data_IF_487252703049
#
_entry.id   IF_487252703049
#
_cell.length_a   1.000
_cell.length_b   1.000
_cell.length_c   1.000
_cell.angle_alpha   90.00
_cell.angle_beta   90.00
_cell.angle_gamma   90.00
#
_symmetry.space_group_name_H-M   'P 1'
#
loop_
_entity.id
_entity.type
_entity.pdbx_description
1 polymer ?
#
# COMPACT_ATOMS: atom_id res chain seq x y z
N UNK A 1 0.70 -3.28 13.27
CA UNK A 1 0.12 -4.13 12.11
C UNK A 1 1.19 -4.54 10.84
N UNK A 2 2.02 -5.69 10.78
CA UNK A 2 3.03 -6.55 10.11
C UNK A 2 1.85 -7.49 9.39
N UNK A 3 2.50 -8.01 8.04
CA UNK A 3 2.00 -8.53 7.10
C UNK A 3 1.97 -10.01 7.62
N UNK A 4 3.42 -10.38 8.63
CA UNK A 4 3.46 -11.44 9.33
C UNK A 4 2.27 -11.99 10.35
N UNK A 5 1.35 -11.26 10.82
CA UNK A 5 0.08 -11.36 11.76
C UNK A 5 -0.63 -11.89 10.89
N UNK A 6 -0.84 -11.72 9.67
CA UNK A 6 -1.65 -12.84 8.67
C UNK A 6 -1.51 -14.30 8.82
N UNK A 7 0.05 -14.53 8.68
CA UNK A 7 0.45 -16.09 8.52
C UNK A 7 0.11 -16.64 10.26
N UNK A 8 0.46 -15.70 11.18
CA UNK A 8 -0.21 -16.45 12.83
C UNK A 8 -1.51 -16.43 12.78
N UNK A 9 -2.92 -15.67 12.15
CA UNK A 9 -4.00 -15.67 12.39
C UNK A 9 -4.75 -16.66 11.70
N UNK A 10 -3.48 -17.19 9.94
CA UNK A 10 -4.14 -18.81 9.87
C UNK A 10 -3.30 -19.69 10.22
N UNK A 11 -2.19 -20.12 10.62
CA UNK A 11 -2.20 -20.75 11.64
C UNK A 11 -2.76 -21.07 13.13
N UNK A 12 -3.40 -19.84 13.39
CA UNK A 12 -4.78 -20.41 14.21
C UNK A 12 -6.21 -20.44 13.58
N UNK A 13 -5.67 -20.81 12.47
CA UNK A 13 -7.10 -21.38 11.59
C UNK A 13 -8.41 -20.41 11.56
N UNK A 14 -8.42 -18.88 11.77
CA UNK A 14 -8.99 -17.92 10.87
C UNK A 14 -9.00 -17.98 9.60
N UNK A 15 -10.10 -17.86 9.39
CA UNK A 15 -10.75 -17.57 7.90
C UNK A 15 -11.16 -16.12 7.40
N UNK A 16 -11.43 -15.48 8.36
CA UNK A 16 -11.64 -14.20 7.61
C UNK A 16 -10.94 -13.59 8.40
N UNK A 17 -9.92 -13.14 7.56
CA UNK A 17 -8.38 -12.03 8.61
C UNK A 17 -8.51 -10.10 7.66
N UNK A 18 -8.63 -9.71 8.68
CA UNK A 18 -8.84 -8.14 8.37
C UNK A 18 -7.77 -7.97 8.90
N UNK A 19 -7.04 -6.85 7.78
CA UNK A 19 -5.77 -6.18 7.88
C UNK A 19 -5.70 -4.50 7.80
N UNK A 20 -5.26 -3.96 8.69
CA UNK A 20 -5.10 -2.78 8.71
C UNK A 20 -3.54 -2.35 8.50
N UNK A 21 -3.00 -1.33 7.38
CA UNK A 21 -1.97 -1.33 6.88
C UNK A 21 -1.51 -0.29 6.01
N UNK A 22 -0.29 0.18 6.33
CA UNK A 22 0.41 1.09 5.33
C UNK A 22 0.62 0.65 3.77
N UNK A 23 0.54 1.54 2.69
CA UNK A 23 0.67 1.35 1.47
C UNK A 23 1.48 -0.04 1.02
N UNK A 24 2.95 0.73 1.63
CA UNK A 24 3.79 -0.71 1.50
C UNK A 24 3.67 -1.78 2.20
N UNK A 25 3.01 -2.53 2.64
CA UNK A 25 2.65 -3.28 3.26
C UNK A 25 1.24 -3.93 2.09
N UNK A 26 0.48 -3.29 2.39
CA UNK A 26 -0.83 -3.78 1.03
C UNK A 26 0.04 -4.17 -0.37
N UNK A 27 0.68 -3.14 -0.75
CA UNK A 27 1.55 -3.93 -1.81
C UNK A 27 2.03 -4.52 -2.11
N UNK A 28 2.90 -5.40 -0.72
CA UNK A 28 3.67 -6.29 -0.29
C UNK A 28 2.39 -7.69 -0.47
N UNK A 29 1.34 -7.20 0.52
CA UNK A 29 0.53 -8.50 0.44
C UNK A 29 0.01 -8.84 -0.94
N UNK A 30 -0.60 -7.55 -1.34
CA UNK A 30 -1.07 -7.77 -3.07
C UNK A 30 -0.23 -9.14 -4.12
N UNK A 31 1.12 -8.37 -3.63
CA UNK A 31 2.12 -9.63 -4.04
C UNK A 31 2.25 -10.79 -3.67
N UNK A 32 2.16 -11.34 -2.37
CA UNK A 32 2.17 -12.43 -1.93
C UNK A 32 0.76 -12.92 -2.06
N UNK A 33 -0.61 -12.22 -2.58
CA UNK A 33 -1.97 -13.27 -2.63
C UNK A 33 -1.61 -13.62 -4.47
N UNK A 34 -0.99 -12.87 -4.69
CA UNK A 34 -0.84 -13.47 -6.36
C UNK A 34 0.53 -14.28 -6.87
N UNK A 35 1.38 -14.75 -5.88
CA UNK A 35 2.02 -15.28 -5.59
C UNK A 35 1.87 -16.98 -5.52
N UNK A 36 2.91 -18.30 -5.70
CA UNK A 36 2.39 -19.83 -5.77
C UNK A 36 2.83 -19.57 -4.32
N UNK A 37 3.13 -18.53 -3.26
CA UNK A 37 3.21 -19.55 -1.86
C UNK A 37 2.01 -19.31 -0.84
N UNK A 38 1.80 -20.74 -0.63
CA UNK A 38 0.63 -20.56 0.73
C UNK A 38 1.14 -20.44 1.77
N UNK A 39 0.77 -19.18 1.86
CA UNK A 39 1.07 -17.95 3.17
C UNK A 39 -0.20 -17.90 4.02
N UNK A 40 -1.43 -17.70 3.80
CA UNK A 40 -3.15 -18.04 4.30
C UNK A 40 -3.22 -16.23 3.66
N UNK A 41 -2.41 -15.87 2.94
CA UNK A 41 -2.51 -14.06 2.51
C UNK A 41 -4.35 -14.64 1.88
N UNK A 42 -4.62 -15.08 1.00
CA UNK A 42 -5.29 -15.47 0.61
C UNK A 42 -6.73 -15.25 1.43
N UNK A 43 -6.92 -15.66 2.67
CA UNK A 43 -7.65 -15.48 3.85
C UNK A 43 -7.74 -13.96 3.98
N UNK A 44 -7.14 -13.17 3.39
CA UNK A 44 -7.51 -11.63 4.24
C UNK A 44 -8.62 -11.29 3.37
N UNK A 45 -9.90 -11.30 4.05
CA UNK A 45 -11.14 -10.31 3.85
C UNK A 45 -11.17 -9.32 3.63
N UNK A 46 -10.39 -8.54 4.47
CA UNK A 46 -10.71 -6.90 3.91
C UNK A 46 -9.08 -5.88 4.43
N UNK A 47 -8.82 -5.42 3.81
CA UNK A 47 -7.88 -4.70 3.44
C UNK A 47 -7.85 -2.87 3.95
N UNK A 48 -8.08 -2.52 5.30
CA UNK A 48 -8.10 -0.75 5.37
C UNK A 48 -6.88 0.04 5.00
N UNK A 49 -6.61 0.54 4.30
CA UNK A 49 -5.22 0.71 4.12
C UNK A 49 -5.19 2.09 5.22
N UNK A 50 -4.20 2.89 5.21
CA UNK A 50 -3.92 4.04 6.18
C UNK A 50 -3.28 5.40 5.25
N UNK A 51 -3.13 6.50 4.89
CA UNK A 51 -2.42 7.22 4.16
C UNK A 51 -0.86 7.28 4.69
N UNK A 52 -0.48 7.18 3.82
CA UNK A 52 1.13 7.78 4.27
C UNK A 52 1.75 8.47 3.42
N UNK A 53 2.71 9.52 4.42
CA UNK A 53 3.81 9.80 3.33
C UNK A 53 4.98 9.57 3.88
N UNK A 54 5.58 8.90 4.57
CA UNK A 54 6.77 8.00 4.94
C UNK A 54 6.66 7.46 6.19
N UNK A 55 7.42 6.29 6.20
CA UNK A 55 7.51 5.56 7.74
C UNK A 55 8.99 6.15 8.26
N UNK A 56 9.31 7.46 7.50
CA UNK A 56 10.89 7.84 8.33
C UNK A 56 12.05 6.63 7.92
N UNK A 57 11.77 5.31 6.98
CA UNK A 57 12.81 4.24 6.83
C UNK A 57 13.40 4.68 5.65
N UNK A 58 14.41 4.38 5.19
CA UNK A 58 15.26 4.69 3.91
C UNK A 58 14.73 4.10 2.62
N UNK A 59 13.93 2.73 2.50
CA UNK A 59 12.85 2.62 1.93
C UNK A 59 12.13 3.35 1.53
N UNK A 60 11.36 4.11 2.28
CA UNK A 60 9.94 5.46 2.06
C UNK A 60 10.08 5.83 0.69
N UNK A 61 11.91 6.08 0.11
CA UNK A 61 11.88 7.29 -0.35
C UNK A 61 11.70 6.90 -2.38
N UNK A 62 11.67 5.57 -1.99
CA UNK A 62 10.99 5.08 -2.96
C UNK A 62 9.97 4.09 -3.12
N UNK A 63 8.62 4.59 -2.43
CA UNK A 63 7.33 4.61 -2.18
C UNK A 63 6.83 5.20 -3.06
N UNK A 64 5.89 4.92 -3.85
CA UNK A 64 5.23 5.88 -4.95
C UNK A 64 3.27 6.49 -4.49
N UNK A 65 3.32 5.36 -3.42
CA UNK A 65 1.39 5.31 -3.04
C UNK A 65 1.50 6.41 -2.12
N UNK A 66 0.56 7.13 -2.27
CA UNK A 66 0.10 7.77 -1.09
C UNK A 66 -1.07 7.06 -0.40
N UNK A 67 -2.13 6.52 -1.16
CA UNK A 67 -3.41 6.53 -0.43
C UNK A 67 -3.25 5.06 0.20
N UNK A 68 -2.75 3.97 0.08
CA UNK A 68 -2.72 2.98 -0.29
C UNK A 68 -3.93 1.96 -1.37
N UNK A 69 -3.39 2.08 -2.47
CA UNK A 69 -4.11 1.93 -3.73
C UNK A 69 -4.40 0.26 -4.00
N UNK A 70 -4.03 -0.44 -3.10
CA UNK A 70 -4.35 -1.86 -2.81
C UNK A 70 -5.45 -2.53 -1.74
N UNK A 71 -5.94 -0.95 -0.63
CA UNK A 71 -7.10 -1.30 0.37
C UNK A 71 -8.37 -1.38 -0.48
N UNK A 72 -9.04 -2.22 0.21
CA UNK A 72 -10.51 -2.11 -0.03
C UNK A 72 -11.28 -0.76 0.62
N UNK A 73 -11.02 -0.19 1.29
CA UNK A 73 -11.11 1.47 2.35
C UNK A 73 -9.44 2.31 2.24
N UNK A 74 -9.58 3.12 2.05
CA UNK A 74 -8.53 4.07 2.40
C UNK A 74 -9.14 5.24 3.73
N UNK A 75 -8.40 5.40 4.68
CA UNK A 75 -8.58 6.41 5.25
C UNK A 75 -7.17 7.50 5.73
N UNK A 76 -7.68 8.54 5.70
CA UNK A 76 -6.82 9.52 5.12
C UNK A 76 -7.01 11.01 6.09
N UNK A 77 -6.42 10.98 7.63
CA UNK A 77 -6.91 12.29 8.17
C UNK A 77 -5.97 14.20 7.47
N UNK A 78 -5.25 13.25 6.46
CA UNK A 78 -4.29 14.28 5.51
C UNK A 78 -5.24 14.67 4.58
N UNK A 79 -5.21 15.87 3.93
CA UNK A 79 -5.70 16.56 2.88
C UNK A 79 -7.28 17.44 3.30
N UNK A 80 -7.63 16.32 4.38
CA UNK A 80 -9.07 16.76 4.53
C UNK A 80 -8.47 18.39 5.45
N UNK A 81 -10.05 19.01 5.42
CA UNK A 81 -10.28 20.54 5.63
C UNK A 81 -9.56 20.51 7.08
N UNK A 82 -8.35 21.24 7.40
CA UNK A 82 -7.77 21.34 8.73
C UNK A 82 -8.58 22.10 9.98
N UNK A 83 -8.29 21.53 10.54
CA UNK A 83 -9.37 21.99 12.03
C UNK A 83 -10.00 21.46 12.00
N UNK A 84 -11.42 20.36 10.98
CA UNK A 84 -12.68 19.96 10.86
C UNK A 84 -13.11 19.07 11.88
N UNK A 85 -11.80 17.84 11.93
CA UNK A 85 -11.69 16.64 12.88
C UNK A 85 -11.99 15.32 11.81
N UNK A 86 -12.04 15.90 10.53
CA UNK A 86 -12.68 15.18 8.80
C UNK A 86 -11.76 14.27 8.97
N UNK A 87 -11.81 13.25 8.52
CA UNK A 87 -11.09 12.87 7.33
C UNK A 87 -11.13 12.12 6.07
N UNK A 88 -11.03 12.01 4.92
CA UNK A 88 -11.12 11.18 3.83
C UNK A 88 -11.27 9.84 3.67
N UNK A 89 -12.36 8.92 3.39
CA UNK A 89 -12.58 7.67 3.40
C UNK A 89 -12.72 7.07 1.73
N UNK A 90 -11.57 6.93 1.12
CA UNK A 90 -11.56 6.30 -0.36
C UNK A 90 -11.87 5.12 -0.10
N UNK A 91 -13.24 4.54 -0.65
CA UNK A 91 -13.65 3.42 -0.75
C UNK A 91 -13.34 2.71 -2.36
N UNK A 92 -13.05 1.65 -2.61
CA UNK A 92 -12.17 0.89 -3.51
C UNK A 92 -13.28 -0.39 -4.31
N UNK A 93 -13.43 -1.06 -3.09
CA UNK A 93 -14.06 -2.39 -3.68
C UNK A 93 -15.21 -2.62 -2.68
N UNK A 94 -16.06 -3.75 -3.86
CA UNK A 94 -17.48 -3.85 -3.42
C UNK A 94 -17.53 -4.43 -1.31
N UNK A 95 -16.53 -4.74 -1.21
CA UNK A 95 -16.19 -5.23 0.71
C UNK A 95 -16.33 -4.16 1.11
N UNK A 96 -15.41 -2.94 0.39
CA UNK A 96 -14.88 -2.16 1.29
C UNK A 96 -16.34 -0.60 1.39
N UNK A 97 -17.22 -1.21 -0.09
CA UNK A 97 -18.96 -0.47 -0.06
C UNK A 97 -19.17 -1.09 1.24
N UNK A 98 -19.72 -2.05 1.29
CA UNK A 98 -20.27 -2.99 2.33
C UNK A 98 -20.03 -2.64 3.90
N UNK A 99 -18.63 -2.78 3.87
CA UNK A 99 -18.54 -2.39 5.32
C UNK A 99 -19.02 -0.77 5.34
N UNK A 100 -18.45 -0.17 5.03
CA UNK A 100 -18.97 1.61 5.12
C UNK A 100 -20.22 1.39 4.98
N UNK A 101 -20.71 1.15 4.52
CA UNK A 101 -22.65 1.46 4.10
C UNK A 101 -23.11 1.09 5.56
N UNK A 102 -22.54 -0.24 6.64
CA UNK A 102 -23.01 -0.74 7.54
C UNK A 102 -22.44 -0.01 8.86
N UNK A 103 -21.11 0.78 8.84
CA UNK A 103 -20.75 1.61 9.46
C UNK A 103 -21.85 2.89 9.77
N UNK A 104 -22.18 3.68 8.42
CA UNK A 104 -23.27 4.56 8.50
C UNK A 104 -24.20 4.14 9.02
N UNK A 105 -24.57 2.88 8.46
CA UNK A 105 -26.64 2.38 8.79
C UNK A 105 -26.35 2.34 10.41
N UNK A 106 -25.39 1.76 11.00
CA UNK A 106 -25.15 1.70 12.62
C UNK A 106 -24.17 3.14 13.23
N UNK A 107 -24.67 3.91 12.82
CA UNK A 107 -24.20 5.54 13.32
C UNK A 107 -23.30 5.54 13.63
N UNK A 108 -22.06 4.39 13.18
CA UNK A 108 -20.18 4.55 13.24
C UNK A 108 -19.50 5.79 13.19
N UNK A 109 -19.90 6.12 12.12
CA UNK A 109 -19.63 7.00 11.14
C UNK A 109 -20.59 7.87 10.53
N UNK A 110 -20.39 9.37 10.49
CA UNK A 110 -21.02 10.30 9.29
C UNK A 110 -20.32 10.46 8.06
N UNK A 111 -21.29 10.74 7.14
CA UNK A 111 -20.60 11.43 6.02
C UNK A 111 -20.94 13.03 6.28
N UNK A 112 -19.47 13.67 5.77
CA UNK A 112 -20.23 15.17 5.72
C UNK A 112 -19.85 15.43 4.48
N UNK A 113 -19.56 15.27 3.28
CA UNK A 113 -19.68 15.31 2.12
C UNK A 113 -19.27 14.22 1.36
N UNK A 114 -19.84 13.95 0.34
CA UNK A 114 -20.16 12.85 -0.88
C UNK A 114 -18.62 12.98 -1.45
N UNK A 115 -18.96 13.96 -1.77
CA UNK A 115 -18.16 14.87 -3.17
C UNK A 115 -17.00 15.97 -2.51
N UNK A 116 -16.27 15.46 -1.66
CA UNK A 116 -15.42 16.57 -1.17
C UNK A 116 -13.96 17.23 -2.26
N UNK A 117 -13.64 18.63 -1.81
CA UNK A 117 -12.59 19.08 -2.44
C UNK A 117 -11.28 18.25 -2.49
N UNK A 118 -10.58 17.44 -3.23
CA UNK A 118 -9.33 16.73 -3.51
C UNK A 118 -8.51 17.35 -3.72
N UNK A 119 -8.18 18.81 -3.82
CA UNK A 119 -7.30 19.38 -4.03
C UNK A 119 -6.03 19.49 -3.19
N UNK A 120 -6.18 19.24 -1.86
CA UNK A 120 -5.19 19.27 -1.14
C UNK A 120 -4.82 17.87 -1.04
N UNK A 121 -5.46 16.96 -1.23
CA UNK A 121 -5.32 15.58 -0.86
C UNK A 121 -3.91 15.37 -2.65
N UNK A 122 -4.46 15.76 -3.64
CA UNK A 122 -3.72 15.86 -5.09
C UNK A 122 -2.32 15.89 -5.01
N UNK A 123 -2.13 17.46 -4.17
CA UNK A 123 -1.05 17.67 -3.76
C UNK A 123 -0.52 16.92 -2.88
N UNK A 124 -0.65 16.10 -2.04
CA UNK A 124 0.12 15.10 -1.09
C UNK A 124 0.53 14.12 -2.16
N UNK A 125 -0.70 13.75 -2.69
CA UNK A 125 0.03 11.97 -3.62
C UNK A 125 0.44 12.81 -5.07
N UNK A 126 0.49 13.55 -5.39
CA UNK A 126 1.62 14.36 -6.71
C UNK A 126 3.24 14.52 -5.72
N UNK A 127 3.22 15.03 -4.44
CA UNK A 127 4.60 14.96 -4.37
C UNK A 127 5.36 13.77 -3.48
N UNK A 128 4.18 13.00 -3.20
CA UNK A 128 4.79 11.61 -2.99
C UNK A 128 6.06 11.32 -4.28
N UNK A 129 4.64 11.05 -5.19
CA UNK A 129 4.99 10.04 -5.89
C UNK A 129 5.87 10.74 -7.26
N UNK A 130 5.96 12.47 -7.18
CA UNK A 130 7.00 13.22 -8.30
C UNK A 130 8.71 12.55 -7.81
N UNK A 131 8.39 12.68 -6.08
CA UNK A 131 9.81 13.32 -5.56
C UNK A 131 10.25 11.57 -5.04
N UNK A 132 9.53 10.69 -5.20
CA UNK A 132 9.78 9.45 -4.97
C UNK A 132 10.26 8.92 -6.37
N UNK A 133 9.53 8.50 -7.37
CA UNK A 133 9.59 8.21 -8.67
C UNK A 133 11.07 8.69 -9.26
N UNK A 134 11.38 10.24 -8.75
CA UNK A 134 13.04 10.42 -9.31
C UNK A 134 13.71 9.34 -8.67
N UNK A 135 13.96 9.16 -7.47
CA UNK A 135 14.80 8.35 -6.84
C UNK A 135 14.69 6.47 -7.07
N UNK A 136 13.38 6.12 -7.48
CA UNK A 136 13.26 5.05 -8.43
C UNK A 136 14.04 4.90 -9.95
N UNK A 137 13.89 6.11 -10.61
CA UNK A 137 14.60 6.06 -11.96
C UNK A 137 16.32 6.28 -11.71
N UNK A 138 16.76 6.38 -10.61
CA UNK A 138 18.32 6.60 -10.51
C UNK A 138 18.63 8.11 -11.33
N UNK A 139 19.77 8.82 -10.97
CA UNK A 139 20.48 9.89 -11.69
C UNK A 139 20.91 9.72 -13.01
N UNK A 140 21.53 8.32 -13.41
CA UNK A 140 22.50 7.92 -14.55
C UNK A 140 21.00 7.07 -15.09
N UNK A 141 21.00 7.15 -16.44
CA UNK A 141 20.25 6.14 -17.36
C UNK A 141 21.75 5.30 -17.82
N UNK A 142 22.20 4.16 -17.59
CA UNK A 142 23.36 4.08 -17.88
C UNK A 142 22.95 3.36 -18.95
N UNK A 143 23.73 3.00 -19.94
CA UNK A 143 23.94 2.21 -21.24
C UNK A 143 24.34 1.02 -20.56
N UNK A 144 23.51 -0.07 -19.80
CA UNK A 144 24.29 -1.38 -19.86
C UNK A 144 25.33 -2.13 -20.70
N UNK A 145 26.31 -2.19 -21.38
CA UNK A 145 27.05 -2.74 -22.37
C UNK A 145 27.35 -4.47 -21.33
N UNK A 146 26.94 -4.03 -20.21
CA UNK A 146 27.43 -5.01 -18.90
C UNK A 146 27.05 -6.46 -18.53
N UNK A 147 26.26 -7.21 -19.87
CA UNK A 147 25.96 -8.35 -20.01
C UNK A 147 26.96 -8.87 -21.42
N UNK A 148 28.31 -8.83 -20.98
CA UNK A 148 29.27 -10.12 -22.10
C UNK A 148 29.93 -10.93 -20.92
N UNK A 149 29.51 -11.60 -20.56
CA UNK A 149 30.03 -12.58 -19.29
C UNK A 149 31.14 -13.36 -20.41
N UNK A 150 32.36 -13.21 -19.65
CA UNK A 150 33.33 -14.20 -20.88
C UNK A 150 33.72 -15.35 -19.96
N UNK A 151 33.45 -16.49 -20.75
CA UNK A 151 33.22 -17.73 -20.16
C UNK A 151 35.29 -17.99 -19.59
N UNK A 152 35.78 -17.69 -20.03
CA UNK A 152 37.27 -17.38 -19.93
C UNK A 152 37.90 -16.93 -18.20
N UNK A 153 36.97 -16.16 -17.87
CA UNK A 153 37.06 -15.23 -17.02
C UNK A 153 36.52 -15.81 -15.65
N UNK A 154 36.02 -16.78 -15.74
CA UNK A 154 35.11 -17.66 -14.65
C UNK A 154 35.72 -18.92 -14.68
N UNK A 155 36.77 -19.53 -15.43
CA UNK A 155 37.59 -21.07 -15.13
C UNK A 155 38.05 -21.18 -14.17
N UNK A 156 38.74 -20.30 -13.20
CA UNK A 156 38.97 -20.45 -11.76
C UNK A 156 37.68 -20.82 -10.84
N UNK A 157 36.50 -20.41 -11.17
CA UNK A 157 35.38 -21.13 -10.09
C UNK A 157 34.71 -22.23 -10.69
N UNK A 158 35.13 -22.76 -12.07
CA UNK A 158 33.98 -24.10 -12.39
C UNK A 158 35.19 -25.50 -12.73
N UNK A 159 36.37 -25.41 -11.82
CA UNK A 159 37.00 -26.43 -11.75
C UNK A 159 37.11 -26.73 -10.21
#
# INVERSE_FOLDING_TARGET
>A
PLITGIGRAYLDRKRDIGIIANPCHLQGLAKIVTSDFNTGAERTSLKIGFACSSGGMTGCKYCTDYTGEFSDISYSPWGAPKGSGEAFLIVRTDVGQKVVDHAIKNKLIEVTNKEPDLSEMKKFINKKRKKNFLNLLGRDLITAKYLHLNIDEFKDLLE
#
